data_IF_585477656483
#
_entry.id   IF_585477656483
#
_cell.length_a   1.000
_cell.length_b   1.000
_cell.length_c   1.000
_cell.angle_alpha   90.00
_cell.angle_beta   90.00
_cell.angle_gamma   90.00
#
_symmetry.space_group_name_H-M   'P 1'
#
loop_
_entity.id
_entity.type
_entity.pdbx_description
1 polymer ?
#
# COMPACT_ATOMS: atom_id res chain seq x y z
N UNK A 1 18.69 -7.86 17.82
CA UNK A 1 17.65 -7.49 16.65
C UNK A 1 16.37 -7.12 17.10
N UNK A 2 16.57 -5.78 16.29
CA UNK A 2 15.20 -4.78 17.30
C UNK A 2 14.20 -5.27 16.21
N UNK A 3 13.18 -5.73 16.83
CA UNK A 3 11.70 -5.71 16.51
C UNK A 3 10.84 -4.92 16.48
N UNK A 4 10.23 -4.03 15.45
CA UNK A 4 9.23 -2.96 16.15
C UNK A 4 7.90 -3.77 16.63
N UNK A 5 7.18 -2.99 17.41
CA UNK A 5 6.17 -2.71 17.84
C UNK A 5 4.71 -3.07 17.28
N UNK A 6 3.52 -3.66 16.89
CA UNK A 6 2.84 -3.26 16.32
C UNK A 6 1.83 -1.81 16.60
N UNK A 7 2.15 -1.10 17.78
CA UNK A 7 1.48 0.07 18.02
C UNK A 7 2.62 1.19 17.68
N UNK A 8 3.86 0.85 17.41
CA UNK A 8 5.27 2.21 16.86
C UNK A 8 4.75 1.81 15.39
N UNK A 9 4.53 0.60 14.83
CA UNK A 9 4.20 0.56 13.22
C UNK A 9 2.92 1.42 12.96
N UNK A 10 1.82 1.33 13.77
CA UNK A 10 0.92 1.90 13.55
C UNK A 10 0.90 3.18 14.06
N UNK A 11 1.73 3.84 14.80
CA UNK A 11 1.88 5.15 14.77
C UNK A 11 2.71 6.24 13.15
N UNK A 12 3.68 5.01 13.13
CA UNK A 12 4.72 5.89 11.91
C UNK A 12 3.62 5.62 10.69
N UNK A 13 3.20 4.56 10.78
CA UNK A 13 2.04 4.59 9.44
C UNK A 13 1.11 5.57 8.89
N UNK A 14 0.62 6.14 10.45
CA UNK A 14 -0.52 7.24 10.77
C UNK A 14 0.20 8.60 10.14
N UNK A 15 1.62 8.89 10.77
CA UNK A 15 1.72 10.26 10.48
C UNK A 15 2.75 9.87 9.26
N UNK A 16 2.70 9.13 8.82
CA UNK A 16 3.70 9.27 7.33
C UNK A 16 2.90 10.19 5.95
N UNK A 17 3.65 10.99 5.10
CA UNK A 17 3.04 12.05 4.00
C UNK A 17 2.33 10.47 3.32
N UNK A 18 1.78 10.88 2.64
CA UNK A 18 0.31 10.34 1.90
C UNK A 18 -0.12 10.75 0.36
N UNK A 19 0.35 10.44 -0.93
CA UNK A 19 0.08 10.84 -2.84
C UNK A 19 -1.28 10.77 -2.47
N UNK A 20 -0.91 12.25 -3.46
CA UNK A 20 -2.73 11.40 -3.99
C UNK A 20 -2.84 10.71 -5.25
N UNK A 21 -3.79 9.59 -5.28
CA UNK A 21 -4.49 8.56 -5.95
C UNK A 21 -6.11 9.30 -6.74
N UNK A 22 -6.19 8.22 -7.45
CA UNK A 22 -7.62 8.81 -8.17
C UNK A 22 -8.03 7.08 -8.20
N UNK A 23 -9.13 6.87 -7.39
CA UNK A 23 -9.73 5.66 -7.50
C UNK A 23 -10.51 5.47 -8.53
N UNK A 24 -10.18 5.03 -9.83
CA UNK A 24 -9.66 4.67 -10.93
C UNK A 24 -10.60 3.16 -11.18
N UNK A 25 -10.09 2.33 -10.09
CA UNK A 25 -10.45 0.92 -9.99
C UNK A 25 -9.46 0.21 -10.86
N UNK A 26 -8.48 0.76 -11.47
CA UNK A 26 -7.60 0.61 -12.52
C UNK A 26 -6.06 0.55 -12.43
N UNK A 27 -6.04 1.94 -12.12
CA UNK A 27 -4.60 2.76 -11.80
C UNK A 27 -3.92 2.21 -10.74
N UNK A 28 -2.65 2.35 -11.37
CA UNK A 28 -1.42 1.92 -10.63
C UNK A 28 -1.56 2.94 -9.64
N UNK A 29 -1.06 2.52 -8.09
CA UNK A 29 -0.91 3.23 -7.49
C UNK A 29 0.57 3.85 -7.12
N UNK A 30 0.43 5.19 -6.64
CA UNK A 30 2.07 6.22 -6.85
C UNK A 30 2.56 5.54 -5.80
N UNK A 31 3.20 4.31 -5.39
CA UNK A 31 4.04 3.93 -4.29
C UNK A 31 5.19 4.36 -4.30
N UNK A 32 5.75 4.61 -5.52
CA UNK A 32 7.28 5.25 -5.95
C UNK A 32 7.20 7.15 -5.47
N UNK A 33 6.09 7.79 -5.13
CA UNK A 33 6.27 8.84 -4.48
C UNK A 33 5.92 8.58 -3.17
N UNK A 34 5.64 7.74 -2.29
CA UNK A 34 5.72 7.15 -1.01
C UNK A 34 7.57 7.16 -0.40
N UNK A 35 7.51 7.66 0.58
CA UNK A 35 8.89 7.89 1.46
C UNK A 35 9.83 6.41 1.27
N UNK A 36 10.50 5.80 1.73
CA UNK A 36 11.64 4.62 1.71
C UNK A 36 10.68 3.66 2.65
N UNK A 37 10.42 4.17 4.47
CA UNK A 37 10.14 3.84 5.28
C UNK A 37 8.51 3.62 5.20
N UNK A 38 7.91 4.60 4.80
CA UNK A 38 6.36 3.93 4.02
C UNK A 38 5.69 3.01 3.38
N UNK A 39 7.11 2.84 2.72
CA UNK A 39 7.08 1.94 1.23
C UNK A 39 6.85 0.49 2.17
N UNK A 40 8.07 0.45 3.04
CA UNK A 40 7.95 -0.82 4.17
C UNK A 40 7.37 -1.01 4.89
N UNK A 41 6.54 0.26 5.47
CA UNK A 41 5.49 -0.03 6.10
C UNK A 41 4.12 -0.79 5.81
N UNK A 42 3.63 -0.12 4.31
CA UNK A 42 3.33 -0.76 3.13
C UNK A 42 2.76 -1.90 3.01
N UNK A 43 4.21 -2.31 2.82
CA UNK A 43 4.40 -3.88 2.27
C UNK A 43 4.75 -4.95 3.86
N UNK A 44 4.62 -4.70 4.73
CA UNK A 44 4.50 -4.86 6.03
C UNK A 44 2.94 -5.45 6.27
N UNK A 45 2.34 -4.13 6.47
CA UNK A 45 0.87 -4.37 6.65
C UNK A 45 0.01 -5.53 5.86
N UNK A 46 0.41 -4.87 3.92
CA UNK A 46 -0.35 -6.14 3.35
C UNK A 46 0.24 -7.04 3.84
N UNK A 47 1.41 -7.68 4.10
CA UNK A 47 1.84 -9.32 4.40
C UNK A 47 0.89 -9.90 5.58
N UNK A 48 0.95 -8.41 6.58
CA UNK A 48 0.15 -8.73 7.54
C UNK A 48 -1.28 -9.40 7.81
N UNK A 49 -1.31 -8.83 6.83
CA UNK A 49 -3.26 -8.38 6.47
C UNK A 49 -3.62 -10.46 5.65
N UNK A 50 -2.91 -10.65 4.81
CA UNK A 50 -2.34 -11.31 3.72
C UNK A 50 -2.29 -12.72 4.71
N UNK A 51 -1.45 -12.42 5.76
CA UNK A 51 -1.07 -13.82 6.43
C UNK A 51 -2.65 -14.16 7.22
N UNK A 52 -3.32 -13.18 7.95
CA UNK A 52 -4.51 -13.11 9.14
C UNK A 52 -5.62 -13.88 7.76
N UNK A 53 -5.57 -13.12 6.81
CA UNK A 53 -6.33 -13.64 5.76
C UNK A 53 -5.79 -15.22 4.94
N UNK A 54 -5.31 -15.70 5.51
CA UNK A 54 -4.84 -17.35 5.42
C UNK A 54 -4.29 -17.17 3.92
N UNK A 55 -4.14 -16.31 3.50
CA UNK A 55 -3.29 -16.23 1.98
C UNK A 55 -1.86 -16.89 1.89
N UNK A 56 -1.02 -17.12 2.90
CA UNK A 56 0.22 -17.81 3.00
C UNK A 56 -0.07 -18.88 3.55
N UNK A 57 0.16 -20.06 2.94
CA UNK A 57 0.06 -21.54 3.37
C UNK A 57 1.67 -21.92 4.75
N UNK A 58 2.57 -21.02 3.85
CA UNK A 58 3.65 -21.52 4.92
C UNK A 58 4.30 -20.41 5.34
N UNK A 59 3.65 -19.26 5.81
CA UNK A 59 4.25 -18.37 6.82
C UNK A 59 3.15 -18.11 7.69
N UNK A 60 3.40 -18.11 8.85
CA UNK A 60 2.29 -17.73 9.81
C UNK A 60 2.66 -16.51 10.41
N UNK A 61 3.34 -15.86 10.71
CA UNK A 61 3.76 -14.01 10.67
C UNK A 61 4.67 -13.68 10.20
N UNK A 62 4.81 -12.27 10.58
CA UNK A 62 5.77 -11.31 9.72
C UNK A 62 6.29 -10.24 11.11
N UNK A 63 7.40 -10.26 10.92
CA UNK A 63 8.44 -8.62 11.76
C UNK A 63 8.59 -8.08 10.64
N UNK A 64 8.57 -6.48 11.16
CA UNK A 64 9.11 -5.17 10.37
C UNK A 64 10.15 -5.02 11.03
N UNK A 65 11.56 -4.80 10.57
CA UNK A 65 13.05 -4.33 11.30
C UNK A 65 13.28 -3.38 10.80
N UNK A 66 14.07 -2.76 12.19
CA UNK A 66 14.13 -1.04 11.95
C UNK A 66 16.17 -1.40 12.13
N UNK A 67 16.75 0.06 11.78
CA UNK A 67 18.04 0.08 11.93
C UNK A 67 19.26 -0.05 10.81
N UNK A 68 20.25 0.14 11.35
CA UNK A 68 21.31 -0.76 10.73
C UNK A 68 21.69 -2.36 10.62
N UNK A 69 20.45 -2.59 12.21
CA UNK A 69 20.43 -4.50 12.61
C UNK A 69 19.47 -4.90 11.52
N UNK A 70 19.14 -4.19 10.45
CA UNK A 70 18.27 -4.64 9.28
C UNK A 70 18.91 -5.74 8.74
N UNK A 71 20.67 -5.49 8.19
CA UNK A 71 20.85 -6.58 7.50
C UNK A 71 20.42 -6.89 6.21
N UNK A 72 20.16 -6.20 5.44
CA UNK A 72 19.46 -6.62 3.72
C UNK A 72 18.35 -7.37 4.19
N UNK A 73 17.06 -6.65 5.42
CA UNK A 73 16.09 -7.88 5.32
C UNK A 73 14.64 -6.69 6.04
N UNK A 74 14.18 -5.88 5.45
CA UNK A 74 13.25 -4.64 5.92
C UNK A 74 11.72 -5.73 6.85
N UNK A 75 11.55 -6.84 6.49
CA UNK A 75 10.72 -7.83 6.97
C UNK A 75 11.09 -8.96 6.88
N UNK A 76 11.04 -10.00 8.26
CA UNK A 76 11.05 -11.09 8.33
C UNK A 76 9.96 -12.43 8.40
N UNK A 77 9.86 -12.93 7.29
CA UNK A 77 8.96 -13.77 7.52
C UNK A 77 9.06 -15.33 8.36
N UNK A 78 7.92 -15.58 9.09
CA UNK A 78 8.29 -16.81 10.17
C UNK A 78 7.23 -18.17 9.39
N UNK A 79 7.85 -19.14 9.73
CA UNK A 79 6.67 -20.19 9.70
C UNK A 79 7.00 -21.02 10.86
N UNK A 80 6.02 -21.26 11.93
CA UNK A 80 5.67 -22.34 13.42
C UNK A 80 7.13 -21.25 13.93
N UNK A 81 7.10 -20.09 14.24
CA UNK A 81 8.70 -19.80 14.86
C UNK A 81 9.75 -19.46 14.44
N UNK A 82 10.10 -20.30 12.86
CA UNK A 82 11.28 -20.43 12.70
C UNK A 82 11.04 -19.44 11.06
N UNK A 83 12.53 -18.77 10.86
CA UNK A 83 12.71 -17.73 10.10
C UNK A 83 12.48 -18.14 8.74
N UNK A 84 11.69 -18.33 7.89
CA UNK A 84 11.32 -18.94 6.74
C UNK A 84 11.62 -17.87 5.59
N UNK A 85 11.76 -17.03 5.53
CA UNK A 85 12.13 -15.99 4.47
C UNK A 85 12.04 -13.85 5.00
N UNK A 86 12.31 -13.65 4.09
CA UNK A 86 12.45 -12.11 4.02
C UNK A 86 11.65 -11.67 2.75
N UNK A 87 11.08 -10.13 3.39
CA UNK A 87 10.93 -9.50 2.32
C UNK A 87 11.76 -8.13 1.98
N UNK A 88 12.66 -7.91 1.56
CA UNK A 88 13.46 -6.89 1.30
C UNK A 88 12.67 -5.66 -0.15
N UNK A 89 12.59 -4.61 0.45
CA UNK A 89 11.82 -3.53 0.04
C UNK A 89 12.88 -2.08 -1.11
N UNK A 90 12.20 -2.09 -1.99
CA UNK A 90 12.56 -1.50 -2.83
C UNK A 90 12.35 0.31 -3.60
N UNK A 91 12.00 0.81 -2.56
CA UNK A 91 11.66 1.99 -3.48
C UNK A 91 12.57 2.80 -4.54
N UNK A 92 11.74 3.15 -5.62
CA UNK A 92 12.57 3.42 -6.74
C UNK A 92 11.77 4.32 -7.87
N UNK A 93 12.31 5.36 -8.31
CA UNK A 93 11.50 6.20 -9.01
C UNK A 93 11.51 5.42 -11.04
N UNK A 94 12.59 4.18 -11.14
CA UNK A 94 12.82 3.80 -12.47
C UNK A 94 12.28 1.87 -12.06
N UNK A 95 13.14 1.90 -13.38
CA UNK A 95 12.74 0.02 -13.00
C UNK A 95 13.99 -1.21 -12.46
N UNK A 96 14.06 -1.87 -11.73
CA UNK A 96 15.30 -2.68 -11.18
C UNK A 96 15.69 -3.56 -11.97
N UNK A 97 17.12 -2.69 -11.96
CA UNK A 97 17.86 -3.97 -12.99
C UNK A 97 17.97 -5.11 -12.24
N UNK A 98 19.27 -6.39 -13.53
CA UNK A 98 19.65 -7.37 -12.80
C UNK A 98 20.57 -7.22 -11.89
N UNK A 99 21.80 -6.16 -12.49
CA UNK A 99 22.87 -6.09 -11.39
C UNK A 99 22.15 -5.55 -9.76
N UNK A 100 21.13 -4.92 -9.96
CA UNK A 100 20.68 -4.11 -8.76
C UNK A 100 20.14 -5.04 -7.97
N UNK A 101 19.52 -6.32 -8.40
CA UNK A 101 18.47 -7.44 -7.51
C UNK A 101 19.72 -8.01 -7.44
N UNK A 102 20.81 -8.38 -7.94
CA UNK A 102 21.47 -9.60 -7.58
C UNK A 102 22.44 -9.07 -6.50
N UNK A 103 23.03 -7.96 -6.32
CA UNK A 103 23.73 -7.04 -5.53
C UNK A 103 22.94 -7.24 -3.87
N UNK A 104 21.58 -6.92 -4.10
CA UNK A 104 21.45 -6.87 -2.98
C UNK A 104 20.68 -8.68 -2.51
N UNK A 105 20.62 -9.53 -3.08
CA UNK A 105 20.75 -10.70 -2.86
C UNK A 105 21.46 -11.30 -2.20
N UNK A 106 23.16 -10.44 -2.97
CA UNK A 106 24.01 -11.33 -2.61
C UNK A 106 24.71 -10.40 -1.46
N UNK A 107 24.23 -9.44 -0.57
CA UNK A 107 24.60 -8.62 0.11
C UNK A 107 23.96 -9.32 1.58
N UNK A 108 22.67 -9.56 1.42
CA UNK A 108 21.65 -10.77 2.35
C UNK A 108 22.78 -11.76 2.39
N UNK A 109 22.93 -12.56 1.64
CA UNK A 109 23.45 -13.76 1.30
C UNK A 109 24.81 -13.49 2.68
N UNK A 110 25.74 -12.15 2.00
CA UNK A 110 27.20 -12.32 2.61
C UNK A 110 26.66 -11.40 4.10
N UNK A 111 25.59 -11.47 5.22
CA UNK A 111 25.27 -11.31 6.13
C UNK A 111 24.82 -12.49 6.80
N UNK A 112 24.47 -13.52 5.82
CA UNK A 112 23.95 -14.81 6.41
C UNK A 112 25.02 -15.95 6.60
N UNK A 113 26.34 -15.43 6.04
CA UNK A 113 27.17 -15.95 6.32
C UNK A 113 28.08 -15.53 7.57
N UNK A 114 27.90 -14.37 8.04
CA UNK A 114 28.61 -14.19 9.33
C UNK A 114 27.89 -14.16 10.60
N UNK A 115 26.55 -14.17 10.29
CA UNK A 115 25.45 -14.88 10.98
C UNK A 115 24.10 -15.78 10.68
N UNK A 116 24.74 -17.07 10.94
CA UNK A 116 23.42 -17.89 10.27
C UNK A 116 22.29 -18.02 10.77
N UNK A 117 22.13 -16.93 11.91
CA UNK A 117 20.71 -17.34 12.35
C UNK A 117 19.79 -16.23 11.33
N UNK A 118 20.15 -15.60 10.61
CA UNK A 118 19.38 -14.90 8.95
C UNK A 118 18.70 -16.31 8.23
N UNK A 119 19.66 -17.27 8.22
CA UNK A 119 19.30 -17.87 7.22
C UNK A 119 19.24 -19.95 7.34
N UNK A 120 18.59 -19.96 8.43
CA UNK A 120 18.51 -21.35 8.47
C UNK A 120 18.25 -22.57 8.19
N UNK A 121 18.11 -22.44 6.91
CA UNK A 121 16.99 -23.24 6.24
C UNK A 121 17.15 -22.74 4.73
N UNK A 122 18.43 -22.99 3.81
CA UNK A 122 18.42 -22.36 2.83
C UNK A 122 17.47 -22.69 1.82
N UNK A 123 17.64 -24.17 2.12
CA UNK A 123 16.50 -24.87 1.04
C UNK A 123 15.20 -24.60 0.74
N UNK A 124 14.73 -24.01 2.27
CA UNK A 124 12.90 -23.97 2.32
C UNK A 124 13.26 -22.08 2.25
N UNK A 125 13.94 -21.31 2.35
CA UNK A 125 13.95 -19.85 2.47
C UNK A 125 13.39 -19.11 0.99
N UNK A 126 12.34 -18.04 1.44
CA UNK A 126 11.92 -17.60 0.76
C UNK A 126 12.78 -15.48 0.64
N UNK A 127 13.07 -15.68 -0.48
CA UNK A 127 13.82 -14.23 -0.35
C UNK A 127 12.59 -13.68 -1.64
N UNK A 128 12.05 -12.76 -0.97
CA UNK A 128 10.81 -11.77 -1.26
C UNK A 128 11.39 -10.30 -2.07
N UNK A 129 11.60 -9.70 -2.86
CA UNK A 129 11.84 -8.35 -3.69
C UNK A 129 10.76 -7.79 -3.70
N UNK A 130 10.30 -6.80 -3.23
CA UNK A 130 9.07 -6.17 -3.17
C UNK A 130 9.98 -4.53 -4.11
N UNK A 131 8.65 -3.83 -5.01
CA UNK A 131 9.71 -3.21 -6.04
C UNK A 131 8.90 -1.81 -5.72
N UNK A 132 8.66 -0.70 -5.60
CA UNK A 132 7.64 0.49 -6.09
C UNK A 132 7.72 0.65 -6.98
N UNK A 133 8.36 0.61 -8.03
CA UNK A 133 7.82 0.84 -9.20
C UNK A 133 8.16 -0.50 -10.38
N UNK A 134 8.42 -0.64 -11.46
CA UNK A 134 8.64 -1.64 -12.76
C UNK A 134 9.60 -2.22 -12.24
N UNK A 135 9.96 -3.58 -13.00
CA UNK A 135 10.89 -4.89 -12.98
C UNK A 135 11.45 -4.76 -14.52
N UNK A 136 12.57 -4.69 -14.65
CA UNK A 136 13.27 -4.61 -16.03
C UNK A 136 13.44 -6.19 -16.84
N UNK A 137 12.89 -6.25 -18.02
CA UNK A 137 13.06 -7.33 -18.51
C UNK A 137 13.63 -8.79 -18.33
N UNK A 138 14.96 -8.07 -17.98
CA UNK A 138 16.20 -9.37 -18.06
C UNK A 138 16.02 -9.51 -16.32
N UNK A 139 15.25 -9.01 -15.44
CA UNK A 139 15.45 -8.88 -14.05
C UNK A 139 14.34 -10.18 -14.06
N UNK A 140 13.07 -9.67 -14.40
CA UNK A 140 11.96 -10.27 -14.86
C UNK A 140 12.35 -12.20 -14.79
N UNK A 141 13.19 -12.16 -15.85
CA UNK A 141 14.04 -13.24 -16.57
C UNK A 141 14.18 -13.99 -15.28
N UNK A 142 15.62 -12.98 -14.75
CA UNK A 142 16.44 -13.69 -14.02
C UNK A 142 15.16 -14.49 -12.79
N UNK A 143 14.21 -14.00 -11.80
CA UNK A 143 13.31 -13.95 -11.18
C UNK A 143 12.48 -15.13 -11.54
N UNK A 144 12.15 -15.26 -12.76
CA UNK A 144 10.68 -16.14 -13.32
C UNK A 144 11.81 -17.77 -13.10
N UNK A 145 13.06 -17.81 -14.16
CA UNK A 145 13.66 -18.83 -14.09
C UNK A 145 14.96 -19.20 -13.22
N UNK A 146 15.09 -18.34 -11.77
CA UNK A 146 15.87 -18.57 -10.97
C UNK A 146 17.12 -19.81 -10.90
N UNK A 147 16.94 -20.42 -10.32
CA UNK A 147 17.80 -21.68 -11.04
C UNK A 147 18.44 -22.05 -12.02
N UNK A 148 17.97 -21.70 -12.70
CA UNK A 148 18.38 -21.64 -14.66
C UNK A 148 19.30 -20.47 -14.60
N UNK A 149 19.18 -18.92 -14.62
CA UNK A 149 19.52 -17.82 -15.13
C UNK A 149 20.51 -17.70 -13.73
N UNK A 150 20.56 -18.12 -12.66
CA UNK A 150 22.01 -17.97 -11.44
C UNK A 150 23.00 -18.82 -12.24
N UNK A 151 22.62 -19.76 -12.62
CA UNK A 151 23.67 -20.39 -13.18
C UNK A 151 24.78 -19.70 -14.45
N UNK A 152 23.79 -19.01 -15.27
CA UNK A 152 24.25 -18.06 -16.66
C UNK A 152 25.37 -17.19 -15.60
N UNK A 153 24.62 -16.54 -14.43
CA UNK A 153 25.51 -15.57 -13.83
C UNK A 153 27.05 -15.89 -13.09
N UNK A 154 26.50 -17.31 -12.76
CA UNK A 154 27.84 -18.05 -12.07
C UNK A 154 28.89 -18.39 -12.74
N UNK A 155 28.35 -19.21 -14.29
CA UNK A 155 29.46 -19.23 -15.20
C UNK A 155 29.98 -18.29 -15.88
N UNK A 156 29.61 -17.25 -16.34
CA UNK A 156 29.79 -15.51 -16.76
C UNK A 156 30.79 -14.83 -15.33
N UNK A 157 31.29 -15.57 -14.54
CA UNK A 157 31.77 -14.74 -13.07
C UNK A 157 31.55 -13.90 -12.70
N UNK A 158 30.06 -13.35 -13.22
CA UNK A 158 29.80 -11.98 -12.42
C UNK A 158 29.38 -12.17 -11.74
N UNK A 159 29.14 -13.16 -10.59
CA UNK A 159 28.54 -12.81 -9.31
C UNK A 159 30.09 -12.81 -8.60
N UNK A 160 31.19 -13.39 -9.19
CA UNK A 160 32.08 -12.88 -8.26
C UNK A 160 32.85 -11.48 -8.02
N UNK A 161 32.44 -11.37 -9.32
CA UNK A 161 32.72 -9.70 -9.36
C UNK A 161 31.40 -8.75 -8.43
N UNK A 162 30.16 -9.05 -8.49
CA UNK A 162 29.41 -8.72 -7.38
C UNK A 162 29.27 -8.17 -5.74
N UNK A 163 29.91 -9.61 -5.68
CA UNK A 163 30.45 -10.01 -4.10
C UNK A 163 32.10 -8.91 -3.80
N UNK A 164 32.82 -8.69 -4.45
CA UNK A 164 33.66 -8.20 -4.90
C UNK A 164 33.51 -6.79 -4.66
N UNK A 165 32.58 -6.28 -5.21
CA UNK A 165 31.78 -4.82 -5.30
C UNK A 165 30.97 -4.48 -4.37
N UNK A 166 30.24 -5.89 -3.66
CA UNK A 166 29.26 -5.23 -2.58
C UNK A 166 30.65 -5.42 -1.33
N UNK A 167 31.39 -6.39 -1.23
CA UNK A 167 32.29 -6.49 0.12
C UNK A 167 32.91 -4.98 -0.12
N UNK A 168 33.46 -4.36 -0.94
CA UNK A 168 34.22 -3.57 -1.09
C UNK A 168 33.66 -1.86 -0.44
N UNK A 169 31.73 -2.01 -0.49
CA UNK A 169 30.81 -0.94 -0.72
C UNK A 169 30.49 -0.90 1.25
N UNK A 170 30.75 -2.09 1.57
CA UNK A 170 30.00 -1.49 2.75
C UNK A 170 31.02 -2.01 3.99
N UNK A 171 31.50 -1.38 5.13
CA UNK A 171 31.66 -1.78 6.03
C UNK A 171 31.76 -2.92 7.04
N UNK A 172 30.60 -3.16 7.28
CA UNK A 172 30.40 -4.12 7.73
C UNK A 172 30.87 -5.49 7.27
N UNK A 173 31.53 -5.51 5.81
CA UNK A 173 31.96 -7.07 5.27
C UNK A 173 33.73 -7.08 4.79
N UNK A 174 34.04 -5.92 5.18
CA UNK A 174 35.79 -5.80 6.05
C UNK A 174 36.14 -7.40 6.23
N UNK A 175 35.49 -7.87 6.99
CA UNK A 175 35.98 -9.31 7.49
C UNK A 175 36.23 -10.27 6.20
N UNK A 176 35.78 -10.22 4.84
CA UNK A 176 35.94 -10.53 3.52
C UNK A 176 37.09 -9.87 2.54
N UNK A 177 37.54 -8.70 3.01
CA UNK A 177 38.42 -8.34 2.00
C UNK A 177 39.95 -9.24 1.85
N UNK A 178 40.48 -10.09 2.47
CA UNK A 178 41.65 -10.64 2.15
C UNK A 178 40.80 -11.77 1.79
N UNK A 179 39.94 -12.89 1.77
CA UNK A 179 39.18 -14.20 1.28
C UNK A 179 37.77 -13.35 1.20
N UNK A 180 37.10 -13.14 -0.47
CA UNK A 180 35.52 -13.75 -0.59
C UNK A 180 35.19 -14.60 0.19
N UNK A 181 34.00 -14.74 0.29
CA UNK A 181 33.74 -15.93 0.41
C UNK A 181 32.83 -16.48 -0.62
N UNK A 182 33.34 -16.62 -2.06
CA UNK A 182 32.58 -16.69 -3.38
C UNK A 182 31.53 -18.41 -2.93
N UNK A 183 32.27 -19.30 -2.64
CA UNK A 183 32.10 -20.47 -3.56
C UNK A 183 30.78 -21.14 -1.87
N UNK A 184 30.51 -19.88 -0.50
CA UNK A 184 29.63 -20.32 -0.01
C UNK A 184 28.50 -19.16 -0.58
N UNK A 185 28.58 -18.08 -1.08
CA UNK A 185 27.51 -17.28 -1.72
C UNK A 185 27.22 -17.97 -2.65
N UNK A 186 27.85 -18.78 -3.82
CA UNK A 186 27.27 -19.33 -5.16
C UNK A 186 26.62 -20.65 -4.43
N UNK A 187 26.84 -21.30 -3.35
CA UNK A 187 26.51 -22.41 -2.48
C UNK A 187 24.55 -21.90 -2.34
N UNK A 188 24.92 -21.18 -1.37
CA UNK A 188 23.65 -20.03 -0.55
C UNK A 188 22.53 -19.68 -2.19
N UNK A 189 23.30 -19.18 -3.07
CA UNK A 189 21.95 -18.82 -4.11
C UNK A 189 21.62 -19.73 -4.90
N UNK A 190 22.02 -20.93 -4.71
CA UNK A 190 21.35 -21.89 -5.98
C UNK A 190 20.68 -22.48 -5.09
N UNK A 191 20.24 -22.62 -3.77
CA UNK A 191 19.27 -23.14 -2.42
C UNK A 191 18.41 -22.17 -1.87
N UNK A 192 17.89 -21.02 -2.05
CA UNK A 192 17.17 -19.99 -1.69
C UNK A 192 15.99 -19.97 -3.13
N UNK A 193 15.03 -19.78 -2.64
CA UNK A 193 13.96 -19.05 -4.19
C UNK A 193 13.72 -17.65 -3.96
N UNK A 194 13.55 -17.27 -4.61
CA UNK A 194 13.41 -15.73 -4.73
C UNK A 194 12.30 -15.50 -5.81
N UNK A 195 11.42 -14.57 -5.14
CA UNK A 195 10.57 -13.85 -5.94
C UNK A 195 10.33 -12.37 -5.61
N UNK A 196 9.91 -11.78 -6.71
CA UNK A 196 9.65 -10.65 -6.69
C UNK A 196 7.78 -9.90 -7.41
N UNK A 197 7.62 -8.87 -6.66
CA UNK A 197 6.43 -8.15 -6.85
C UNK A 197 6.68 -6.34 -7.20
N UNK A 198 6.41 -6.43 -8.30
CA UNK A 198 6.43 -4.95 -8.71
C UNK A 198 5.21 -4.19 -8.55
N UNK A 199 5.25 -3.00 -9.18
CA UNK A 199 4.27 -2.02 -8.83
C UNK A 199 2.31 -2.17 -9.04
N UNK A 200 2.66 -2.70 -10.11
CA UNK A 200 1.18 -3.30 -10.43
C UNK A 200 0.39 -4.54 -9.52
N UNK A 201 1.66 -5.84 -9.11
CA UNK A 201 1.31 -7.11 -8.04
C UNK A 201 0.98 -6.21 -7.10
N UNK A 202 1.92 -4.88 -6.47
CA UNK A 202 1.22 -4.34 -5.44
C UNK A 202 0.25 -3.74 -5.38
N UNK A 203 -0.44 -3.18 -6.15
CA UNK A 203 -1.43 -2.43 -6.55
C UNK A 203 -2.77 -3.36 -6.50
N UNK A 204 -2.41 -4.11 -7.35
CA UNK A 204 -3.70 -5.58 -7.22
C UNK A 204 -3.70 -6.07 -5.77
N UNK A 205 -3.21 -5.94 -4.94
CA UNK A 205 -2.94 -6.70 -3.55
C UNK A 205 -3.62 -5.60 -2.54
N UNK A 206 -3.05 -4.40 -2.42
CA UNK A 206 -3.32 -3.12 -1.64
C UNK A 206 -4.79 -3.12 -2.13
N UNK A 207 -5.36 -2.82 -3.54
CA UNK A 207 -6.93 -2.65 -3.62
C UNK A 207 -7.76 -3.52 -2.83
N UNK A 208 -7.17 -4.58 -2.52
CA UNK A 208 -8.36 -5.69 -1.81
C UNK A 208 -8.15 -5.80 -0.14
N UNK A 209 -7.54 -4.24 0.37
CA UNK A 209 -7.70 -3.36 1.62
C UNK A 209 -8.07 -2.01 1.86
N UNK A 210 -9.18 -1.85 1.81
CA UNK A 210 -9.56 -0.46 2.19
C UNK A 210 -9.01 0.05 3.36
N UNK A 211 -8.51 -0.17 4.11
CA UNK A 211 -7.78 -0.13 5.42
C UNK A 211 -6.37 1.01 4.78
N UNK A 212 -5.66 -0.05 3.79
CA UNK A 212 -4.24 0.33 3.62
C UNK A 212 -4.51 1.37 2.66
N UNK A 213 -5.63 1.71 1.63
CA UNK A 213 -5.66 2.61 0.71
C UNK A 213 -5.59 3.89 1.57
N UNK A 214 -6.65 3.68 2.33
CA UNK A 214 -6.79 5.18 3.32
C UNK A 214 -5.71 5.80 4.17
N UNK A 215 -4.70 4.79 4.33
CA UNK A 215 -3.57 4.71 4.91
C UNK A 215 -2.17 5.20 4.33
N UNK A 216 -2.17 4.87 3.60
CA UNK A 216 -0.87 5.54 2.60
C UNK A 216 -1.73 6.19 1.78
N UNK A 217 -3.26 6.84 0.87
CA UNK A 217 -2.73 7.46 -0.07
C UNK A 217 -3.92 8.19 0.37
N UNK A 218 -4.09 9.58 -0.09
CA UNK A 218 -5.19 10.23 -0.54
C UNK A 218 -6.07 10.06 -1.57
N UNK A 219 -7.18 9.37 -1.19
CA UNK A 219 -7.60 8.63 -2.16
C UNK A 219 -8.40 9.61 -2.93
N UNK A 220 -8.92 10.36 -4.16
CA UNK A 220 -9.90 11.11 -5.19
C UNK A 220 -11.08 9.53 -5.18
N UNK A 221 -11.77 9.93 -5.01
CA UNK A 221 -13.27 9.43 -5.84
C UNK A 221 -13.65 10.36 -7.10
N UNK A 222 -13.65 9.94 -8.17
CA UNK A 222 -14.23 11.00 -9.30
C UNK A 222 -15.59 10.16 -9.57
N UNK A 223 -15.98 11.34 -9.24
CA UNK A 223 -17.92 11.08 -9.24
C UNK A 223 -17.94 11.55 -10.88
N UNK A 224 -18.63 10.99 -11.59
CA UNK A 224 -18.94 11.42 -12.91
C UNK A 224 -20.43 11.96 -12.99
N UNK A 225 -20.57 13.03 -13.48
CA UNK A 225 -21.93 13.58 -13.25
C UNK A 225 -22.98 13.29 -13.35
N UNK A 226 -23.07 11.97 -13.89
CA UNK A 226 -24.39 10.77 -14.78
C UNK A 226 -24.16 9.81 -13.68
N UNK A 227 -23.27 9.58 -13.25
CA UNK A 227 -23.55 8.51 -12.36
C UNK A 227 -23.99 8.94 -10.59
N UNK A 228 -23.57 10.62 -10.24
CA UNK A 228 -23.92 10.73 -9.44
C UNK A 228 -25.27 11.32 -9.42
N UNK A 229 -26.29 11.79 -10.22
CA UNK A 229 -27.42 11.71 -10.80
C UNK A 229 -28.09 10.54 -10.27
N UNK A 230 -27.58 9.45 -11.02
CA UNK A 230 -28.34 8.74 -11.11
C UNK A 230 -28.58 7.92 -9.67
N UNK A 231 -27.81 8.07 -8.87
CA UNK A 231 -27.42 7.61 -7.39
C UNK A 231 -28.58 8.99 -6.41
N UNK A 232 -28.27 10.03 -6.72
CA UNK A 232 -29.04 10.61 -6.24
C UNK A 232 -30.85 10.32 -6.66
N UNK A 233 -30.91 10.30 -7.82
CA UNK A 233 -32.04 10.05 -7.91
C UNK A 233 -33.24 8.97 -7.73
N UNK A 234 -32.44 7.83 -7.42
CA UNK A 234 -32.12 6.43 -6.80
C UNK A 234 -32.92 6.21 -5.56
N UNK A 235 -31.90 7.50 -4.85
CA UNK A 235 -32.22 8.09 -3.06
C UNK A 235 -32.98 8.47 -2.99
N UNK A 236 -33.57 9.72 -3.09
CA UNK A 236 -35.24 9.94 -3.49
C UNK A 236 -35.64 9.45 -3.98
N UNK A 237 -36.00 8.71 -5.26
CA UNK A 237 -37.12 7.54 -5.28
C UNK A 237 -37.45 6.32 -4.06
N UNK A 238 -36.61 5.86 -3.52
CA UNK A 238 -36.31 4.94 -2.59
C UNK A 238 -36.94 5.64 -1.02
N UNK A 239 -37.06 7.27 -0.81
CA UNK A 239 -37.52 7.46 0.00
C UNK A 239 -38.42 8.27 -0.40
N UNK A 240 -39.38 8.01 -1.80
CA UNK A 240 -40.40 8.33 -1.80
C UNK A 240 -40.38 10.23 -2.28
N UNK A 241 -39.46 10.47 -2.37
CA UNK A 241 -38.89 12.45 -2.50
C UNK A 241 -38.82 12.56 -3.80
N UNK A 242 -39.52 13.61 -4.36
CA UNK A 242 -39.71 13.60 -5.68
C UNK A 242 -39.84 15.50 -5.41
N UNK A 243 -39.20 16.06 -4.60
CA UNK A 243 -39.48 17.82 -4.28
C UNK A 243 -38.45 18.43 -5.09
N UNK A 244 -37.14 17.91 -5.18
CA UNK A 244 -36.37 18.18 -5.61
C UNK A 244 -35.94 18.42 -6.79
N UNK A 245 -36.13 20.04 -8.00
CA UNK A 245 -35.74 20.41 -8.90
C UNK A 245 -34.67 19.68 -9.58
N UNK A 246 -34.95 19.78 -11.27
CA UNK A 246 -33.65 19.46 -11.67
C UNK A 246 -32.44 19.94 -11.95
N UNK A 247 -33.08 21.35 -11.51
CA UNK A 247 -31.77 22.44 -11.06
C UNK A 247 -31.31 22.51 -9.91
N UNK A 248 -31.84 22.24 -8.80
CA UNK A 248 -31.54 21.74 -7.12
C UNK A 248 -30.50 20.63 -7.48
N UNK A 249 -30.55 19.18 -8.26
CA UNK A 249 -29.94 18.23 -8.59
C UNK A 249 -28.51 18.48 -9.04
N UNK A 250 -28.70 19.15 -10.03
CA UNK A 250 -27.47 19.57 -11.05
C UNK A 250 -26.74 20.71 -10.48
N UNK A 251 -27.18 21.20 -9.47
CA UNK A 251 -26.74 22.60 -8.42
C UNK A 251 -25.55 21.30 -7.89
N UNK A 252 -26.29 20.31 -7.16
CA UNK A 252 -25.60 19.37 -6.17
C UNK A 252 -24.56 18.47 -6.53
N UNK A 253 -24.89 18.08 -7.75
CA UNK A 253 -23.90 17.61 -8.78
C UNK A 253 -22.21 18.34 -8.89
N UNK A 254 -23.00 19.50 -9.34
CA UNK A 254 -21.93 20.27 -9.77
C UNK A 254 -20.85 20.67 -8.37
N UNK A 255 -21.51 20.95 -7.16
CA UNK A 255 -20.93 20.79 -6.21
C UNK A 255 -20.03 19.84 -5.35
N UNK A 256 -20.74 18.70 -5.40
CA UNK A 256 -20.14 17.63 -4.97
C UNK A 256 -18.73 17.10 -5.98
N UNK A 257 -18.94 17.52 -7.56
CA UNK A 257 -17.46 17.59 -8.24
C UNK A 257 -16.53 17.95 -8.30
N UNK A 258 -16.80 19.50 -7.92
CA UNK A 258 -16.15 20.57 -8.29
C UNK A 258 -15.48 20.68 -6.63
N UNK A 259 -16.00 20.29 -4.93
CA UNK A 259 -15.52 20.60 -4.08
C UNK A 259 -14.38 19.33 -3.97
N UNK A 260 -13.21 20.38 -3.20
CA UNK A 260 -11.80 19.43 -2.32
C UNK A 260 -12.17 18.68 -1.76
N UNK A 261 -11.74 17.54 -1.91
CA UNK A 261 -12.10 16.55 -0.78
C UNK A 261 -12.11 16.75 0.79
N UNK A 262 -11.18 17.13 0.95
CA UNK A 262 -11.29 18.18 2.60
C UNK A 262 -12.48 19.15 2.85
N UNK A 263 -12.83 19.52 2.01
CA UNK A 263 -13.85 20.58 1.90
C UNK A 263 -15.58 20.02 1.48
N UNK A 264 -15.23 18.92 0.95
CA UNK A 264 -16.76 18.28 0.42
C UNK A 264 -17.48 18.25 1.26
N UNK A 265 -17.18 17.87 2.80
CA UNK A 265 -18.26 17.39 3.69
C UNK A 265 -18.64 19.03 4.24
N UNK A 266 -17.57 19.86 4.45
CA UNK A 266 -18.01 21.14 4.78
C UNK A 266 -18.59 22.09 4.08
N UNK A 267 -18.07 22.19 2.63
CA UNK A 267 -18.81 23.09 2.06
C UNK A 267 -19.70 22.91 0.61
N UNK A 268 -19.49 21.78 0.32
CA UNK A 268 -20.61 21.19 -1.12
C UNK A 268 -22.32 21.15 0.17
N UNK A 269 -22.16 20.32 1.41
CA UNK A 269 -23.50 20.53 2.16
C UNK A 269 -24.05 22.26 2.73
N UNK A 270 -23.24 22.73 2.69
CA UNK A 270 -23.47 23.94 3.85
C UNK A 270 -24.31 24.72 2.50
N UNK A 271 -23.59 24.88 1.47
CA UNK A 271 -24.02 25.63 0.36
C UNK A 271 -24.86 25.16 -0.47
N UNK A 272 -25.17 23.89 -0.66
CA UNK A 272 -26.17 23.38 -0.76
C UNK A 272 -27.57 23.60 -0.32
N UNK A 273 -27.49 23.35 1.31
CA UNK A 273 -28.60 24.05 2.27
C UNK A 273 -28.28 25.63 1.86
N UNK A 274 -27.95 26.39 1.91
CA UNK A 274 -27.95 27.87 2.00
C UNK A 274 -28.38 28.35 0.50
N UNK A 275 -27.79 27.93 -0.23
CA UNK A 275 -28.84 28.10 -1.86
C UNK A 275 -30.27 27.63 -1.59
N UNK A 276 -30.73 26.11 -0.99
CA UNK A 276 -32.12 25.93 -1.04
C UNK A 276 -32.91 26.26 0.29
N UNK A 277 -32.41 26.96 0.83
CA UNK A 277 -32.59 27.56 2.61
C UNK A 277 -33.89 27.62 2.78
N UNK A 278 -35.23 28.09 1.77
CA UNK A 278 -36.16 29.00 1.85
C UNK A 278 -36.61 27.74 1.57
N UNK A 279 -36.54 26.03 1.01
CA UNK A 279 -37.20 24.85 0.64
C UNK A 279 -36.90 24.14 1.77
N UNK A 280 -35.59 24.69 2.16
CA UNK A 280 -35.27 23.32 3.59
C UNK A 280 -36.43 23.92 4.76
N UNK A 281 -36.67 25.52 4.55
CA UNK A 281 -37.39 25.60 5.98
C UNK A 281 -38.39 25.14 5.91
N UNK A 282 -39.10 24.96 4.48
CA UNK A 282 -40.58 24.27 4.39
C UNK A 282 -40.62 23.30 4.43
N UNK A 283 -39.43 22.10 4.98
CA UNK A 283 -39.41 20.98 5.17
C UNK A 283 -39.24 20.59 6.65
N UNK A 284 -40.37 20.32 7.32
CA UNK A 284 -40.23 20.04 8.81
C UNK A 284 -40.58 18.57 9.26
N UNK A 285 -39.91 18.19 10.42
CA UNK A 285 -40.22 17.14 10.75
C UNK A 285 -39.17 15.70 9.95
N UNK A 286 -40.06 14.94 9.73
CA UNK A 286 -39.78 13.69 9.03
C UNK A 286 -39.15 13.77 7.58
N UNK A 287 -39.89 14.65 6.66
CA UNK A 287 -39.96 14.66 5.54
C UNK A 287 -38.61 15.10 5.21
N UNK A 288 -37.75 16.29 6.07
CA UNK A 288 -36.37 17.28 6.20
C UNK A 288 -35.34 16.02 6.42
N UNK A 289 -35.82 14.93 7.49
CA UNK A 289 -34.80 13.79 7.58
C UNK A 289 -34.25 13.08 6.20
N UNK A 290 -35.46 12.37 5.99
CA UNK A 290 -35.51 11.70 4.33
C UNK A 290 -34.40 12.48 3.66
N UNK A 291 -34.99 13.73 3.36
CA UNK A 291 -34.28 14.67 2.62
C UNK A 291 -32.61 14.40 2.98
N UNK A 292 -32.23 14.40 4.00
CA UNK A 292 -31.25 14.71 4.39
C UNK A 292 -30.28 13.46 4.73
N UNK A 293 -30.99 12.26 4.71
CA UNK A 293 -30.47 11.38 4.77
C UNK A 293 -30.35 10.28 3.58
N UNK A 294 -31.18 10.87 2.29
CA UNK A 294 -30.99 10.62 0.82
C UNK A 294 -30.22 11.09 0.39
N UNK A 295 -29.72 12.42 0.87
CA UNK A 295 -28.93 13.41 -0.11
C UNK A 295 -27.20 12.73 1.05
N UNK A 296 -27.49 12.44 2.74
CA UNK A 296 -25.98 11.67 2.87
C UNK A 296 -26.03 10.48 2.10
N UNK A 297 -26.77 9.48 2.22
CA UNK A 297 -26.31 8.28 1.25
C UNK A 297 -25.37 8.51 0.26
N UNK A 298 -25.77 9.41 -0.80
CA UNK A 298 -25.21 9.35 -1.84
C UNK A 298 -23.76 9.96 -1.71
N UNK A 299 -23.21 10.61 -0.57
CA UNK A 299 -22.03 11.53 0.06
C UNK A 299 -21.71 10.44 1.05
N UNK A 300 -22.44 9.40 1.51
CA UNK A 300 -21.86 8.44 2.37
C UNK A 300 -20.12 7.56 2.68
N UNK A 301 -20.18 7.14 0.73
CA UNK A 301 -19.16 6.65 0.01
C UNK A 301 -18.05 7.50 0.43
N UNK A 302 -17.88 8.72 1.24
CA UNK A 302 -17.01 9.86 1.70
C UNK A 302 -16.45 10.22 2.79
N UNK A 303 -17.11 9.82 3.76
CA UNK A 303 -16.49 10.25 4.92
C UNK A 303 -17.22 9.63 6.47
N UNK A 304 -16.76 9.23 7.61
CA UNK A 304 -17.41 9.18 8.41
C UNK A 304 -18.14 10.41 9.59
N UNK A 305 -17.31 11.45 9.32
CA UNK A 305 -17.25 12.75 9.68
C UNK A 305 -18.45 13.55 8.98
N UNK A 306 -19.18 13.08 7.81
CA UNK A 306 -20.25 13.95 7.12
C UNK A 306 -21.44 13.12 7.96
N UNK A 307 -21.37 12.05 8.87
CA UNK A 307 -22.33 11.57 9.20
C UNK A 307 -22.95 12.25 10.82
N UNK A 308 -21.26 12.52 11.53
CA UNK A 308 -21.68 13.50 12.89
C UNK A 308 -21.90 14.43 12.05
N UNK A 309 -21.48 15.35 11.42
CA UNK A 309 -21.95 16.84 10.43
C UNK A 309 -23.56 17.30 10.70
N UNK A 310 -24.16 16.10 9.82
CA UNK A 310 -25.27 15.87 8.96
C UNK A 310 -26.48 16.12 10.27
N UNK A 311 -25.46 14.45 11.37
CA UNK A 311 -26.67 14.45 12.65
C UNK A 311 -26.87 15.86 13.38
N UNK A 312 -25.83 16.47 13.34
CA UNK A 312 -25.44 17.71 14.41
C UNK A 312 -25.87 18.60 13.73
N UNK A 313 -26.48 19.00 12.52
CA UNK A 313 -26.97 20.15 11.92
C UNK A 313 -28.83 19.73 11.38
N UNK A 314 -28.57 18.35 11.50
CA UNK A 314 -30.17 17.79 11.85
C UNK A 314 -30.66 18.20 13.20
N UNK A 315 -30.04 18.09 13.99
CA UNK A 315 -30.34 18.47 15.50
C UNK A 315 -30.62 19.90 15.62
N UNK A 316 -29.56 21.15 14.96
CA UNK A 316 -29.79 22.13 15.13
C UNK A 316 -31.41 22.47 14.29
N UNK A 317 -31.83 21.91 13.16
CA UNK A 317 -32.92 22.39 12.35
C UNK A 317 -34.13 22.16 13.04
N UNK A 318 -34.07 20.36 13.47
CA UNK A 318 -35.58 20.03 14.03
C UNK A 318 -35.37 20.35 15.71
N UNK A 319 -34.61 20.91 16.09
CA UNK A 319 -34.98 21.88 17.94
C UNK A 319 -35.34 23.09 17.74
N UNK A 320 -34.66 23.73 16.67
CA UNK A 320 -34.94 25.37 16.77
C UNK A 320 -36.41 25.42 16.29
#
# INVERSE_FOLDING_TARGET
MKKISDEQINIEAQSGYRPWTIDSGIGLLPFSELGDREFELLCYLLVKNEIEDGKHKNISSISLMQGVSERGRDCVLYHNGVVSGLIQCKKMQGRITRPQALREIIKFLLFSIIDNSLLPAPDCFEYKLYVSNDIAETTNSLIHSYSTEVEVEIKSDTISKYIKDVVSEYESFKIFENSLPISKVIDLLRRINVTASNATDLTLRVHKYDSLLSLFFNVKTVIDLESADKVIRNALDDYGLKYLTDEDLKQLQIRISNTKEENRINLGFVDFFGYNKEFFKSLKGEPFKQVIEAVASVTLSLDKYLMEFINSKINELVFE
#
